data_IF_593234920953
#
_entry.id   IF_593234920953
#
_cell.length_a   1.000
_cell.length_b   1.000
_cell.length_c   1.000
_cell.angle_alpha   90.00
_cell.angle_beta   90.00
_cell.angle_gamma   90.00
#
_symmetry.space_group_name_H-M   'P 1'
#
loop_
_entity.id
_entity.type
_entity.pdbx_description
1 polymer ?
#
# COMPACT_ATOMS: atom_id res chain seq x y z
N UNK A 1 -11.97 13.49 -8.09
CA UNK A 1 -12.99 13.02 -7.02
C UNK A 1 -12.98 14.19 -6.59
N UNK A 2 -13.88 14.16 -5.49
CA UNK A 2 -14.60 15.19 -5.09
C UNK A 2 -13.14 15.14 -3.98
N UNK A 3 -13.31 16.42 -2.91
CA UNK A 3 -12.49 16.34 -2.09
C UNK A 3 -12.69 15.90 -0.96
N UNK A 4 -13.76 15.21 -0.76
CA UNK A 4 -14.36 14.49 0.46
C UNK A 4 -13.86 13.01 0.81
N UNK A 5 -13.22 12.61 -0.54
CA UNK A 5 -13.15 11.40 -0.54
C UNK A 5 -11.38 11.14 0.10
N UNK A 6 -11.47 9.77 0.98
CA UNK A 6 -10.10 9.64 1.16
C UNK A 6 -10.25 8.07 1.57
N UNK A 7 -8.74 7.68 1.29
CA UNK A 7 -8.84 5.68 2.12
C UNK A 7 -8.84 5.75 3.68
N UNK A 8 -9.41 4.58 3.35
CA UNK A 8 -9.81 3.83 4.96
C UNK A 8 -9.03 2.67 4.86
N UNK A 9 -8.01 2.25 6.01
CA UNK A 9 -7.27 1.51 6.37
C UNK A 9 -8.38 0.21 6.64
N UNK A 10 -8.51 -1.05 6.54
CA UNK A 10 -9.54 -1.78 7.29
C UNK A 10 -8.49 -3.15 7.46
N UNK A 11 -8.29 -4.11 8.76
CA UNK A 11 -7.69 -5.25 8.67
C UNK A 11 -9.12 -6.54 8.54
N UNK A 12 -8.79 -7.33 7.97
CA UNK A 12 -9.06 -8.53 8.15
C UNK A 12 -10.10 -9.27 9.21
N UNK A 13 -9.26 -8.56 10.21
CA UNK A 13 -10.42 -9.33 11.55
C UNK A 13 -11.18 -8.20 12.02
N UNK A 14 -11.36 -6.82 11.24
CA UNK A 14 -12.11 -5.77 11.73
C UNK A 14 -13.28 -6.21 10.42
N UNK A 15 -13.49 -6.81 9.37
CA UNK A 15 -14.58 -6.96 8.58
C UNK A 15 -13.96 -8.58 8.27
N UNK A 16 -14.01 -9.27 9.54
CA UNK A 16 -14.46 -11.41 9.27
C UNK A 16 -15.26 -11.71 8.49
N UNK A 17 -17.09 -10.93 9.50
CA UNK A 17 -18.02 -11.75 9.08
C UNK A 17 -18.82 -11.11 7.65
N UNK A 18 -19.76 -11.36 7.28
CA UNK A 18 -20.01 -11.25 5.97
C UNK A 18 -20.77 -9.90 6.29
N UNK A 19 -21.40 -9.70 7.50
CA UNK A 19 -22.43 -9.08 8.50
C UNK A 19 -21.91 -7.66 8.63
N UNK A 20 -20.38 -7.62 9.08
CA UNK A 20 -19.60 -5.99 9.38
C UNK A 20 -19.13 -5.63 7.96
N UNK A 21 -18.93 -6.46 6.84
CA UNK A 21 -18.40 -6.18 5.16
C UNK A 21 -19.93 -5.33 4.69
N UNK A 22 -20.81 -5.90 5.21
CA UNK A 22 -22.33 -5.41 4.68
C UNK A 22 -22.45 -3.82 4.72
N UNK A 23 -22.02 -3.92 6.55
CA UNK A 23 -22.32 -2.98 7.05
C UNK A 23 -21.50 -1.71 6.94
N UNK A 24 -20.38 -2.04 6.47
CA UNK A 24 -19.16 -1.43 6.13
C UNK A 24 -19.30 -0.80 4.72
N UNK A 25 -20.02 -1.45 3.75
CA UNK A 25 -20.07 -0.97 2.80
C UNK A 25 -21.73 -0.39 2.93
N UNK A 26 -22.56 -0.53 3.02
CA UNK A 26 -23.91 0.60 3.69
C UNK A 26 -23.61 1.98 3.80
N UNK A 27 -22.35 1.93 5.17
CA UNK A 27 -22.31 3.32 5.76
C UNK A 27 -20.84 3.84 5.02
N UNK A 28 -20.20 3.57 3.54
CA UNK A 28 -19.18 4.09 2.89
C UNK A 28 -19.63 3.84 2.01
N UNK A 29 -19.50 5.32 1.09
CA UNK A 29 -19.83 5.79 -0.47
C UNK A 29 -18.16 5.11 -1.27
N UNK A 30 -18.22 3.72 -1.28
CA UNK A 30 -16.59 3.21 -1.71
C UNK A 30 -16.72 2.66 -2.94
N UNK A 31 -15.45 3.82 -3.50
CA UNK A 31 -15.56 3.76 -4.83
C UNK A 31 -14.32 2.78 -5.46
N UNK A 32 -13.50 2.31 -4.88
CA UNK A 32 -12.19 1.17 -5.19
C UNK A 32 -12.11 0.88 -3.62
N UNK A 33 -11.48 -0.94 -4.35
CA UNK A 33 -10.80 -1.58 -3.05
C UNK A 33 -10.08 -2.46 -3.11
N UNK A 34 -8.92 -2.50 -2.44
CA UNK A 34 -7.75 -3.24 -2.89
C UNK A 34 -7.42 -4.01 -1.65
N UNK A 35 -7.21 -5.19 -2.01
CA UNK A 35 -6.55 -5.87 -1.12
C UNK A 35 -5.38 -6.49 -0.90
N UNK A 36 -4.34 -6.57 -0.09
CA UNK A 36 -2.84 -7.46 0.21
C UNK A 36 -2.98 -7.31 1.57
N UNK A 37 -2.31 -6.24 2.35
CA UNK A 37 -2.19 -6.41 3.51
C UNK A 37 -0.57 -6.78 4.00
N UNK A 38 -0.31 -6.72 4.75
CA UNK A 38 -0.58 -5.85 5.85
C UNK A 38 -0.76 -4.50 6.01
N UNK A 39 -1.62 -4.20 6.96
CA UNK A 39 -1.23 -2.75 7.91
C UNK A 39 -0.14 -2.94 8.29
N UNK A 40 0.67 -1.82 8.16
CA UNK A 40 2.22 -1.42 8.68
C UNK A 40 2.64 -0.56 10.09
N UNK A 41 1.26 0.51 9.10
CA UNK A 41 1.07 1.67 10.32
C UNK A 41 -0.54 2.28 10.38
N UNK A 42 -0.50 2.68 12.14
CA UNK A 42 -1.76 3.29 11.66
C UNK A 42 -1.46 4.43 12.63
N UNK A 43 -2.18 5.43 12.36
CA UNK A 43 -2.03 6.57 12.84
C UNK A 43 -0.75 6.99 13.32
N UNK A 44 0.56 6.76 12.76
CA UNK A 44 1.62 6.88 12.85
C UNK A 44 2.38 5.66 13.86
N UNK A 45 1.61 4.61 13.96
CA UNK A 45 2.15 3.79 15.40
C UNK A 45 2.48 2.13 14.46
N UNK A 46 3.53 1.50 14.58
CA UNK A 46 3.92 0.26 14.13
C UNK A 46 2.54 -0.35 14.54
N UNK A 47 2.20 -1.10 13.45
CA UNK A 47 1.17 -2.39 13.87
C UNK A 47 1.70 -3.28 14.02
N UNK A 48 0.95 -4.16 15.07
CA UNK A 48 1.44 -5.37 15.96
C UNK A 48 0.98 -6.36 15.57
N UNK A 49 1.66 -7.73 15.26
CA UNK A 49 0.24 -9.21 14.96
C UNK A 49 0.10 -9.54 13.89
N UNK A 50 1.34 -9.00 12.95
CA UNK A 50 1.25 -9.55 11.51
C UNK A 50 1.11 -11.06 11.59
N UNK A 51 -0.59 -12.07 11.53
CA UNK A 51 -0.66 -13.13 11.51
C UNK A 51 -0.79 -13.42 9.95
N UNK A 52 0.40 -12.46 8.98
CA UNK A 52 -0.12 -13.26 7.95
C UNK A 52 1.14 -14.74 7.13
N UNK A 53 0.30 -16.05 6.84
CA UNK A 53 1.02 -16.58 6.02
C UNK A 53 1.33 -16.50 5.00
N UNK A 54 1.29 -14.97 4.17
CA UNK A 54 1.33 -14.67 2.87
C UNK A 54 3.11 -13.99 3.19
N UNK A 55 4.02 -14.52 2.51
CA UNK A 55 5.05 -14.77 2.20
C UNK A 55 5.99 -14.11 3.53
N UNK A 56 7.22 -14.45 3.55
CA UNK A 56 8.20 -14.50 4.75
C UNK A 56 8.31 -12.95 5.21
N UNK A 57 7.62 -12.57 6.52
CA UNK A 57 7.61 -11.11 6.84
C UNK A 57 9.12 -11.15 7.34
N UNK A 58 9.95 -11.76 7.54
CA UNK A 58 11.55 -12.34 8.55
C UNK A 58 12.43 -11.90 7.08
N UNK A 59 11.74 -12.52 6.31
CA UNK A 59 12.92 -12.22 5.06
C UNK A 59 12.62 -11.10 4.36
N UNK A 60 14.18 -10.49 3.91
CA UNK A 60 14.80 -9.26 3.49
C UNK A 60 13.96 -9.78 1.35
N UNK A 61 12.94 -8.63 1.06
CA UNK A 61 12.37 -8.48 0.02
C UNK A 61 12.11 -7.29 -0.35
N UNK A 62 11.83 -7.11 -1.92
CA UNK A 62 11.59 -5.92 -2.38
C UNK A 62 10.43 -5.71 -1.90
N UNK A 63 9.44 -4.59 -1.61
CA UNK A 63 8.34 -4.04 -0.77
C UNK A 63 7.87 -3.01 -1.42
N UNK A 64 6.50 -3.33 -1.53
CA UNK A 64 5.77 -2.02 -1.89
C UNK A 64 4.57 -1.81 -0.89
N UNK A 65 4.10 -0.40 -0.69
CA UNK A 65 2.87 0.17 -0.05
C UNK A 65 2.48 1.22 -0.42
N UNK A 66 1.23 1.70 -0.08
CA UNK A 66 0.39 2.70 -0.64
C UNK A 66 0.56 3.30 1.17
N UNK A 67 0.73 4.92 1.13
CA UNK A 67 0.85 5.26 2.48
C UNK A 67 -0.15 6.81 2.47
N UNK A 68 -0.34 7.34 3.75
CA UNK A 68 -0.90 8.31 3.75
C UNK A 68 0.05 9.30 4.95
N UNK A 69 0.56 10.09 4.49
CA UNK A 69 1.36 11.71 5.44
C UNK A 69 0.53 12.16 5.89
N UNK A 70 -1.62 12.42 5.25
CA UNK A 70 -2.03 13.43 5.99
C UNK A 70 -3.35 12.99 5.11
N UNK A 71 -4.48 13.95 5.54
CA UNK A 71 -5.91 13.43 4.23
C UNK A 71 -5.06 13.83 2.68
N UNK A 72 -5.94 13.32 2.12
CA UNK A 72 -5.81 13.12 0.32
C UNK A 72 -4.12 13.37 0.59
N UNK A 73 -3.48 13.05 1.43
CA UNK A 73 -2.12 13.24 0.80
C UNK A 73 -1.21 11.90 0.97
N UNK A 74 -1.17 11.20 -0.63
CA UNK A 74 -0.91 10.39 -0.44
C UNK A 74 0.75 9.76 -1.04
N UNK A 75 1.58 9.01 -0.48
CA UNK A 75 3.01 8.31 -1.56
C UNK A 75 2.74 6.87 -1.24
N UNK A 76 3.36 6.49 -2.56
CA UNK A 76 4.32 5.03 -2.94
C UNK A 76 5.26 5.08 -2.60
N UNK A 77 5.77 3.76 -1.90
CA UNK A 77 7.11 3.47 -1.23
C UNK A 77 7.13 1.79 -1.61
N UNK A 78 8.33 1.79 -2.47
CA UNK A 78 9.01 0.83 -2.55
C UNK A 78 10.21 0.52 -2.04
N UNK A 79 10.57 -0.33 -1.04
CA UNK A 79 12.54 -0.97 -0.86
C UNK A 79 12.88 -2.14 -2.11
N UNK A 80 13.79 -1.38 -2.27
CA UNK A 80 14.63 -1.95 -3.91
C UNK A 80 14.89 -3.24 -3.74
N UNK A 81 15.34 -3.89 -4.45
CA UNK A 81 15.93 -5.37 -4.94
C UNK A 81 16.97 -5.62 -2.77
N UNK A 82 16.73 -6.48 -2.32
CA UNK A 82 17.67 -6.67 -1.42
C UNK A 82 16.81 -6.40 -0.31
N UNK A 83 15.63 -5.61 -0.72
CA UNK A 83 14.64 -4.85 0.22
C UNK A 83 14.81 -4.61 1.78
N UNK A 84 13.36 -5.00 2.83
CA UNK A 84 13.73 -4.90 3.63
C UNK A 84 12.81 -5.92 4.29
N UNK A 85 12.62 -7.07 5.54
CA UNK A 85 11.76 -7.36 6.40
C UNK A 85 10.52 -6.42 6.65
N UNK A 86 9.31 -6.83 6.88
CA UNK A 86 8.33 -5.98 7.18
C UNK A 86 8.14 -5.36 8.25
N UNK A 87 9.14 -5.26 9.53
CA UNK A 87 8.95 -5.11 10.94
C UNK A 87 10.29 -3.75 10.06
N UNK A 88 11.34 -3.42 9.74
CA UNK A 88 11.98 -2.72 9.27
C UNK A 88 11.75 -2.02 8.34
N UNK A 89 10.86 -2.18 7.32
CA UNK A 89 9.68 -1.61 6.25
C UNK A 89 9.20 -0.70 7.12
N UNK A 90 8.47 -1.22 8.11
CA UNK A 90 7.09 0.07 8.55
C UNK A 90 8.52 0.53 9.17
N UNK A 91 9.20 0.75 9.96
CA UNK A 91 9.86 1.37 10.99
C UNK A 91 10.32 2.46 10.13
N UNK A 92 11.22 2.03 8.94
CA UNK A 92 11.55 3.09 7.66
C UNK A 92 10.23 3.89 7.57
N UNK A 93 9.38 4.00 7.01
CA UNK A 93 8.07 4.44 6.63
C UNK A 93 7.74 5.05 7.93
N UNK A 94 7.76 4.74 9.26
CA UNK A 94 7.03 5.94 10.52
C UNK A 94 8.34 6.80 10.44
N UNK A 95 9.64 6.64 10.69
CA UNK A 95 11.13 7.47 10.72
C UNK A 95 10.81 8.63 9.62
N UNK A 96 9.53 8.19 8.59
CA UNK A 96 9.92 9.59 7.18
C UNK A 96 8.50 10.12 7.60
N UNK A 97 7.85 10.02 8.39
CA UNK A 97 6.32 10.76 8.97
C UNK A 97 5.16 10.13 8.59
N UNK A 98 5.20 8.74 8.00
CA UNK A 98 4.01 8.54 7.29
C UNK A 98 2.89 8.22 8.88
N UNK A 99 1.61 8.48 8.31
CA UNK A 99 1.05 8.31 9.32
C UNK A 99 -0.13 6.83 9.09
N UNK A 100 -0.29 6.47 7.88
CA UNK A 100 -0.92 5.19 8.00
C UNK A 100 -0.02 4.66 6.15
N UNK A 101 0.17 3.46 6.50
CA UNK A 101 0.36 2.60 5.73
C UNK A 101 0.37 1.18 5.35
N UNK A 102 -0.46 0.20 4.34
CA UNK A 102 -0.59 -0.62 3.58
C UNK A 102 0.38 -1.35 2.60
N UNK A 103 0.69 -2.12 2.95
CA UNK A 103 1.26 -3.71 2.14
C UNK A 103 0.68 -4.15 1.33
N UNK A 104 1.54 -3.17 -0.31
CA UNK A 104 1.07 -4.01 -1.26
C UNK A 104 2.03 -5.63 -1.51
N UNK A 105 1.41 -6.45 -2.42
CA UNK A 105 2.18 -7.12 -3.37
C UNK A 105 3.82 -7.00 -3.50
N UNK A 106 5.17 -7.45 -2.58
CA UNK A 106 6.41 -7.59 -2.77
C UNK A 106 6.86 -8.31 -4.54
N UNK A 107 8.32 -8.27 -4.06
CA UNK A 107 9.10 -9.05 -4.74
C UNK A 107 9.26 -8.69 -6.17
N UNK A 108 8.63 -9.64 -7.15
CA UNK A 108 8.76 -9.10 -9.05
C UNK A 108 7.70 -7.84 -8.98
N UNK A 109 6.76 -7.61 -8.09
CA UNK A 109 5.66 -6.60 -8.47
C UNK A 109 5.98 -5.35 -7.68
N UNK A 110 6.52 -5.21 -6.69
CA UNK A 110 7.09 -4.22 -6.45
C UNK A 110 7.52 -3.20 -7.03
N UNK A 111 6.98 -2.53 -8.00
CA UNK A 111 7.44 -1.73 -9.55
C UNK A 111 7.07 -0.52 -9.08
N UNK A 112 7.62 0.89 -9.39
CA UNK A 112 7.72 2.11 -9.63
C UNK A 112 7.39 2.32 -11.00
N UNK A 113 6.78 2.61 -11.91
CA UNK A 113 7.30 2.89 -12.97
C UNK A 113 6.69 4.87 -13.00
N UNK A 114 7.62 5.37 -13.77
CA UNK A 114 7.17 6.92 -13.86
C UNK A 114 7.50 7.38 -15.77
N UNK A 115 6.33 7.22 -16.56
CA UNK A 115 6.32 7.42 -17.86
C UNK A 115 6.86 6.36 -18.13
N UNK A 116 7.87 5.99 -19.30
CA UNK A 116 8.29 4.63 -19.81
C UNK A 116 9.88 3.99 -19.03
N UNK A 117 9.85 4.79 -17.88
CA UNK A 117 10.82 3.87 -16.95
C UNK A 117 10.63 2.94 -15.66
N UNK A 118 10.89 1.88 -15.36
CA UNK A 118 11.07 1.52 -14.08
C UNK A 118 12.21 1.88 -13.62
N UNK A 119 11.42 2.77 -12.32
CA UNK A 119 12.13 3.05 -11.22
C UNK A 119 13.39 2.73 -10.41
N UNK A 120 12.88 1.83 -10.00
CA UNK A 120 13.02 0.79 -8.83
C UNK A 120 13.66 -0.49 -9.81
N UNK A 121 14.79 -1.75 -8.60
CA UNK A 121 14.99 -3.01 -9.31
C UNK A 121 13.67 -4.00 -8.36
N UNK A 122 13.54 -5.01 -8.49
CA UNK A 122 12.68 -5.64 -8.43
C UNK A 122 13.72 -7.69 -7.74
N UNK A 123 12.79 -8.09 -6.72
CA UNK A 123 13.72 -9.17 -6.98
C UNK A 123 13.66 -10.40 -8.08
N UNK A 124 14.09 -11.21 -8.15
CA UNK A 124 14.02 -12.86 -9.13
C UNK A 124 14.33 -12.15 -10.97
N UNK A 125 14.82 -11.20 -10.76
CA UNK A 125 15.84 -10.64 -12.09
C UNK A 125 14.63 -10.10 -13.21
N UNK A 126 13.51 -9.60 -12.44
CA UNK A 126 12.90 -8.69 -12.97
C UNK A 126 10.76 -8.74 -12.83
N UNK A 127 10.20 -8.19 -13.77
CA UNK A 127 8.86 -8.26 -13.09
C UNK A 127 8.35 -9.12 -13.66
N UNK A 128 7.24 -9.46 -13.23
CA UNK A 128 6.63 -10.43 -13.80
C UNK A 128 5.11 -9.60 -14.08
N UNK A 129 4.18 -10.97 -14.69
CA UNK A 129 2.99 -10.01 -15.10
C UNK A 129 1.64 -9.94 -13.53
N UNK A 130 1.15 -8.97 -13.93
CA UNK A 130 -0.34 -8.21 -13.19
C UNK A 130 -0.97 -8.46 -13.49
N UNK A 131 -2.47 -8.31 -12.59
CA UNK A 131 -3.92 -8.22 -13.02
C UNK A 131 -4.38 -6.84 -12.71
N UNK A 132 -3.58 -5.48 -11.96
CA UNK A 132 -4.06 -4.40 -11.99
C UNK A 132 -2.85 -3.78 -11.01
N UNK A 133 -2.73 -2.36 -10.87
CA UNK A 133 -2.11 -1.59 -10.91
C UNK A 133 -2.76 -0.53 -9.86
N UNK A 134 -1.96 0.52 -9.12
CA UNK A 134 -2.11 1.76 -8.95
C UNK A 134 -1.71 3.02 -9.53
N UNK A 135 -2.33 3.59 -10.47
CA UNK A 135 -1.47 4.93 -10.37
C UNK A 135 -1.92 6.40 -10.39
N UNK A 136 -1.03 7.56 -10.59
CA UNK A 136 -1.57 8.63 -10.23
C UNK A 136 -1.60 9.60 -11.16
N UNK A 137 -2.51 10.21 -12.09
CA UNK A 137 -2.41 10.86 -12.68
C UNK A 137 -2.32 12.57 -12.66
N UNK A 138 -1.42 13.07 -12.85
CA UNK A 138 -1.92 14.75 -12.87
C UNK A 138 -3.39 15.05 -13.20
N UNK A 139 -3.62 15.72 -13.29
CA UNK A 139 -4.84 16.81 -14.01
C UNK A 139 -3.65 17.51 -15.00
N UNK A 140 -3.80 17.73 -16.08
CA UNK A 140 -3.20 18.96 -16.81
C UNK A 140 -4.20 19.41 -16.91
N UNK A 141 -4.14 21.43 -16.48
CA UNK A 141 -4.61 22.36 -16.78
C UNK A 141 -4.66 22.24 -17.92
N UNK A 142 -6.35 22.29 -18.39
CA UNK A 142 -6.42 23.05 -19.91
C UNK A 142 -5.87 24.17 -20.21
N UNK A 143 -4.92 24.06 -21.42
CA UNK A 143 -4.22 25.02 -21.69
C UNK A 143 -4.82 26.14 -22.07
N UNK A 144 -4.24 27.23 -20.91
CA UNK A 144 -4.40 28.14 -21.32
C UNK A 144 -3.58 29.04 -22.59
#
# INVERSE_FOLDING_TARGET
MDATSDLIFVENAELYKKEDIEAFVQENDIRFSLAFGPILLRDGEIATGYYYGIGEVEKAYSRAALCQQGPLHYVTVTANYGGANIVRFAQVLQSKGILNAYALDGGQTATIVTGDMLINRVDYGGERQISDIIYFATAIPDGG
#
